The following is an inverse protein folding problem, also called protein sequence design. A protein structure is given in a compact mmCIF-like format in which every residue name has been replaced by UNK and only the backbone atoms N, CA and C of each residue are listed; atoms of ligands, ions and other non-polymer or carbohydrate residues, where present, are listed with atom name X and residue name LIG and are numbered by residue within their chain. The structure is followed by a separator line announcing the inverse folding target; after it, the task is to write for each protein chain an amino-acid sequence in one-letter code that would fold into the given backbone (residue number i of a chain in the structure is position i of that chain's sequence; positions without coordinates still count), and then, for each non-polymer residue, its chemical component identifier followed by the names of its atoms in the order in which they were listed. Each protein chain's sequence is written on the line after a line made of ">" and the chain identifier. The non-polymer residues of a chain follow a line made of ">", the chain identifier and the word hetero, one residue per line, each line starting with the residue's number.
data_IF_928364195846
#
_entry.id   IF_928364195846
#
_cell.length_a   1.000
_cell.length_b   1.000
_cell.length_c   1.000
_cell.angle_alpha   90.00
_cell.angle_beta   90.00
_cell.angle_gamma   90.00
#
_symmetry.space_group_name_H-M   'P 1'
#
loop_
_entity.id
_entity.type
_entity.pdbx_description
1 polymer ?
#
# COMPACT_ATOMS: atom_id res chain seq x y z
N UNK A 1 -8.45 25.00 -25.94
CA UNK A 1 -8.80 23.93 -25.94
C UNK A 1 -8.21 22.97 -24.82
N UNK A 2 -8.78 23.49 -24.09
CA UNK A 2 -8.31 22.27 -22.74
C UNK A 2 -8.61 20.46 -22.56
N UNK A 3 -7.72 20.17 -22.49
CA UNK A 3 -8.24 18.60 -22.89
C UNK A 3 -7.84 18.39 -20.87
N UNK A 4 -8.79 17.75 -20.26
CA UNK A 4 -8.71 17.13 -18.67
C UNK A 4 -8.39 15.90 -19.21
N UNK A 5 -7.26 15.72 -18.67
CA UNK A 5 -6.68 14.31 -18.95
C UNK A 5 -7.93 13.02 -17.60
N UNK A 6 -8.73 11.98 -17.90
CA UNK A 6 -9.09 11.87 -17.28
C UNK A 6 -8.48 10.67 -16.02
N UNK A 7 -9.32 10.98 -14.86
CA UNK A 7 -7.99 9.95 -13.97
C UNK A 7 -8.46 8.83 -14.12
N UNK A 8 -7.40 7.80 -14.71
CA UNK A 8 -8.25 6.23 -14.41
C UNK A 8 -8.34 5.77 -13.42
N UNK A 9 -9.49 5.04 -13.23
CA UNK A 9 -9.28 4.07 -12.03
C UNK A 9 -9.30 2.88 -12.85
N UNK A 10 -8.14 2.12 -12.37
CA UNK A 10 -7.81 0.91 -13.24
C UNK A 10 -8.00 -0.16 -11.71
N UNK A 11 -9.00 -0.77 -11.48
CA UNK A 11 -9.75 -1.64 -10.73
C UNK A 11 -9.07 -3.16 -10.78
N UNK A 12 -8.37 -3.41 -11.92
CA UNK A 12 -7.80 -4.48 -11.98
C UNK A 12 -6.13 -4.71 -12.23
N UNK A 13 -5.65 -3.68 -11.86
CA UNK A 13 -4.45 -3.07 -11.72
C UNK A 13 -3.35 -3.49 -12.98
N UNK A 14 -4.06 -3.94 -14.73
CA UNK A 14 -3.41 -4.16 -15.09
C UNK A 14 -2.60 -3.29 -16.15
N UNK A 15 -2.73 -2.02 -15.74
CA UNK A 15 -2.31 -1.20 -16.71
C UNK A 15 -1.04 -0.68 -16.33
N UNK A 16 -0.88 -0.63 -15.00
CA UNK A 16 0.14 -0.04 -14.16
C UNK A 16 1.74 -1.50 -13.82
N UNK A 17 1.87 -2.05 -14.77
CA UNK A 17 3.02 -3.05 -14.66
C UNK A 17 4.21 -2.24 -14.03
N UNK A 18 4.59 -1.03 -15.10
CA UNK A 18 5.98 -0.19 -14.40
C UNK A 18 5.62 0.92 -14.18
N UNK A 19 4.63 1.15 -13.00
CA UNK A 19 4.42 2.32 -11.68
C UNK A 19 5.51 2.57 -10.96
N UNK A 20 6.41 3.29 -11.17
CA UNK A 20 6.95 3.24 -10.15
C UNK A 20 6.67 3.48 -8.42
N UNK A 21 7.07 3.33 -7.38
CA UNK A 21 6.36 3.59 -6.17
C UNK A 21 6.24 4.64 -5.39
N UNK A 22 5.27 5.62 -6.15
CA UNK A 22 5.39 6.61 -5.75
C UNK A 22 4.80 7.17 -4.04
N UNK A 23 6.24 6.74 -3.31
CA UNK A 23 5.92 7.01 -1.82
C UNK A 23 5.84 8.13 -1.36
N UNK A 24 5.77 9.13 -1.11
CA UNK A 24 6.27 10.24 -0.85
C UNK A 24 4.80 11.36 -0.69
N UNK A 25 3.63 10.92 -2.15
CA UNK A 25 3.05 11.74 -2.27
C UNK A 25 1.77 10.58 -1.78
N UNK A 26 2.45 9.57 -1.18
CA UNK A 26 1.17 8.41 -0.58
C UNK A 26 1.12 8.73 0.49
N UNK A 27 2.75 9.07 1.08
CA UNK A 27 3.02 9.19 2.68
C UNK A 27 1.98 10.52 2.62
N UNK A 28 2.53 11.58 2.37
CA UNK A 28 1.22 12.92 2.77
C UNK A 28 -0.02 12.55 2.54
N UNK A 29 -0.37 11.92 1.51
CA UNK A 29 -1.98 11.72 1.76
C UNK A 29 -2.37 11.05 3.11
N UNK A 30 -1.67 9.89 3.39
CA UNK A 30 -1.68 8.93 4.72
C UNK A 30 -1.62 9.86 5.91
N UNK A 31 -0.85 10.69 6.13
CA UNK A 31 -1.04 11.92 7.11
C UNK A 31 -1.72 12.57 7.51
N UNK A 32 -2.30 13.01 6.18
CA UNK A 32 -3.78 14.04 6.03
C UNK A 32 -4.35 13.07 6.33
N UNK A 33 -4.86 11.99 5.78
CA UNK A 33 -6.34 11.32 5.98
C UNK A 33 -6.17 10.89 7.72
N UNK A 34 -5.12 10.59 8.38
CA UNK A 34 -4.55 9.94 9.98
C UNK A 34 -5.46 11.21 10.48
N UNK A 35 -4.87 12.58 10.06
CA UNK A 35 -5.48 13.77 10.93
C UNK A 35 -6.59 14.43 10.63
N UNK A 36 -7.32 14.28 9.94
CA UNK A 36 -8.71 14.46 9.13
C UNK A 36 -9.83 14.20 10.25
N UNK A 37 -10.42 14.95 11.13
CA UNK A 37 -11.37 14.68 12.74
C UNK A 37 -10.49 14.43 13.82
N UNK A 38 -9.20 15.05 13.70
CA UNK A 38 -8.42 15.05 14.96
C UNK A 38 -8.12 15.91 15.45
N UNK A 39 -8.22 16.74 16.72
CA UNK A 39 -7.61 17.70 17.15
C UNK A 39 -8.52 19.21 17.16
N UNK A 40 -9.47 18.89 16.73
CA UNK A 40 -10.45 20.14 16.13
C UNK A 40 -9.94 20.63 14.20
N UNK A 41 -9.11 19.32 13.86
CA UNK A 41 -9.23 19.15 12.37
C UNK A 41 -10.01 19.00 11.74
N UNK A 42 -10.67 19.99 10.48
CA UNK A 42 -11.84 19.93 9.29
C UNK A 42 -11.98 18.25 8.95
N UNK A 43 -13.05 17.80 9.27
CA UNK A 43 -13.61 16.87 8.30
C UNK A 43 -14.16 17.23 6.84
N UNK A 44 -13.08 16.55 5.82
CA UNK A 44 -13.42 17.05 4.49
C UNK A 44 -14.82 16.91 3.73
N UNK A 45 -15.16 17.32 2.80
CA UNK A 45 -16.29 17.08 2.15
C UNK A 45 -16.45 15.56 1.66
N UNK A 46 -17.67 14.57 1.43
CA UNK A 46 -17.62 13.42 1.33
C UNK A 46 -16.64 12.81 0.03
N UNK A 47 -16.80 13.83 -0.83
CA UNK A 47 -16.14 13.28 -2.06
C UNK A 47 -14.74 13.14 -1.86
N UNK A 48 -14.10 13.85 -0.96
CA UNK A 48 -12.96 13.72 -1.31
C UNK A 48 -12.10 12.85 -0.10
N UNK A 49 -13.18 12.14 0.69
CA UNK A 49 -12.59 11.39 1.44
C UNK A 49 -13.01 10.21 0.89
N UNK A 50 -14.10 9.33 -0.15
CA UNK A 50 -14.10 9.08 -0.99
C UNK A 50 -12.85 8.55 -1.91
N UNK A 51 -12.65 9.48 -2.29
CA UNK A 51 -11.54 9.73 -3.52
C UNK A 51 -10.14 9.07 -3.08
N UNK A 52 -9.90 9.54 -1.63
CA UNK A 52 -8.77 9.15 -0.61
C UNK A 52 -8.69 8.30 -0.37
N UNK A 53 -9.99 6.96 -0.55
CA UNK A 53 -10.41 5.99 -0.30
C UNK A 53 -9.80 5.18 -1.61
N UNK A 54 -10.49 5.66 -2.75
CA UNK A 54 -10.04 4.83 -3.89
C UNK A 54 -8.45 4.99 -4.04
N UNK A 55 -7.65 6.32 -4.10
CA UNK A 55 -6.25 6.43 -4.11
C UNK A 55 -5.36 5.37 -3.29
N UNK A 56 -6.14 5.42 -1.87
CA UNK A 56 -4.86 4.64 -0.97
C UNK A 56 -5.48 2.55 -1.08
N UNK A 57 -6.32 2.63 -1.87
CA UNK A 57 -6.90 0.96 -2.19
C UNK A 57 -6.02 1.15 -3.29
N UNK A 58 -5.86 1.32 -4.33
CA UNK A 58 -5.05 1.42 -5.65
C UNK A 58 -3.48 1.52 -5.28
N UNK A 59 -3.16 2.08 -4.45
CA UNK A 59 -1.49 2.21 -4.02
C UNK A 59 -1.74 0.39 -3.28
N UNK A 60 -2.25 0.47 -2.48
CA UNK A 60 -2.21 -0.94 -1.54
C UNK A 60 -2.37 -1.78 -2.21
N UNK A 61 -2.98 -1.92 -3.58
CA UNK A 61 -2.88 -3.29 -4.70
C UNK A 61 -1.59 -3.16 -5.06
N UNK A 62 -1.03 -2.29 -5.65
CA UNK A 62 0.40 -1.70 -5.60
C UNK A 62 1.90 -2.01 -4.68
N UNK A 63 1.48 -1.61 -3.91
CA UNK A 63 2.44 -2.22 -2.79
C UNK A 63 2.65 -3.71 -2.51
N UNK A 64 1.17 -4.59 -2.68
CA UNK A 64 0.91 -6.16 -2.64
C UNK A 64 1.56 -6.56 -3.19
N UNK A 65 1.77 -6.08 -4.80
CA UNK A 65 2.34 -6.56 -5.49
C UNK A 65 3.43 -6.57 -5.72
N UNK A 66 4.38 -5.34 -5.28
CA UNK A 66 5.87 -5.34 -5.38
C UNK A 66 6.36 -5.69 -4.42
N UNK A 67 5.46 -5.72 -3.11
CA UNK A 67 5.96 -6.62 -1.67
C UNK A 67 6.21 -8.08 -2.71
N UNK A 68 5.03 -8.93 -3.13
CA UNK A 68 5.31 -10.33 -3.41
C UNK A 68 6.25 -10.27 -4.65
N UNK A 69 6.64 -9.42 -5.39
CA UNK A 69 8.05 -9.49 -6.53
C UNK A 69 9.00 -9.56 -6.04
N UNK A 70 9.22 -8.77 -4.24
CA UNK A 70 10.45 -9.06 -3.84
C UNK A 70 10.54 -10.28 -2.79
N UNK A 71 9.63 -10.57 -2.63
CA UNK A 71 9.56 -11.68 -1.63
C UNK A 71 10.06 -12.79 -2.76
N UNK A 72 9.60 -12.88 -4.03
CA UNK A 72 9.79 -13.57 -4.90
C UNK A 72 11.62 -13.52 -5.22
N UNK A 73 12.31 -12.77 -4.94
CA UNK A 73 13.67 -12.61 -4.84
C UNK A 73 14.30 -13.10 -4.00
N UNK A 74 13.85 -13.54 -2.56
CA UNK A 74 14.28 -13.85 -1.14
C UNK A 74 14.68 -15.20 -1.80
N UNK A 75 15.39 -15.68 -1.12
CA UNK A 75 16.28 -17.54 -1.02
C UNK A 75 15.17 -18.43 -0.46
N UNK A 76 14.64 -19.34 -1.65
CA UNK A 76 13.46 -20.68 -1.00
C UNK A 76 13.80 -21.30 0.08
N UNK A 77 14.74 -21.56 0.26
CA UNK A 77 15.33 -22.49 1.80
C UNK A 77 16.19 -21.17 2.10
N UNK A 78 15.88 -20.45 3.25
CA UNK A 78 16.61 -19.57 3.84
C UNK A 78 16.77 -20.64 5.51
N UNK A 79 17.44 -20.54 6.24
CA UNK A 79 17.53 -20.96 7.42
C UNK A 79 16.64 -20.24 8.30
N UNK A 80 16.01 -21.36 9.08
CA UNK A 80 14.65 -20.63 9.79
C UNK A 80 14.70 -19.62 10.62
N UNK A 81 16.15 -18.98 11.18
CA UNK A 81 16.20 -18.20 12.31
C UNK A 81 16.71 -16.78 11.33
N UNK A 82 17.20 -17.32 10.33
CA UNK A 82 17.72 -16.06 9.13
C UNK A 82 16.35 -14.75 8.96
N UNK A 83 17.33 -13.52 8.51
CA UNK A 83 16.41 -12.61 8.68
C UNK A 83 15.63 -12.67 7.60
N UNK A 84 15.88 -13.26 6.44
CA UNK A 84 14.86 -13.40 4.95
C UNK A 84 13.95 -14.55 5.51
N UNK A 85 13.88 -15.42 6.62
CA UNK A 85 12.76 -16.36 6.64
C UNK A 85 11.78 -15.27 7.65
N UNK A 86 12.31 -14.51 8.50
CA UNK A 86 11.53 -14.00 9.39
C UNK A 86 10.91 -13.18 8.73
N UNK A 87 11.43 -12.36 7.69
CA UNK A 87 10.83 -11.10 6.64
C UNK A 87 10.10 -11.44 5.86
N UNK A 88 10.00 -12.83 4.95
CA UNK A 88 9.14 -13.33 4.86
C UNK A 88 8.27 -13.94 5.19
N UNK A 89 7.97 -14.41 6.37
CA UNK A 89 6.82 -14.90 7.36
C UNK A 89 6.08 -13.96 7.93
N UNK A 90 6.51 -12.74 8.26
CA UNK A 90 5.87 -11.48 8.39
C UNK A 90 5.27 -10.74 7.53
N UNK A 91 5.56 -10.77 6.08
CA UNK A 91 5.56 -10.03 4.71
C UNK A 91 3.95 -11.24 4.33
N UNK A 92 4.20 -12.52 4.80
CA UNK A 92 3.12 -13.07 4.50
C UNK A 92 2.10 -13.12 5.15
N UNK A 93 2.02 -12.97 6.54
CA UNK A 93 1.04 -12.16 7.27
C UNK A 93 0.47 -11.03 6.90
N UNK A 94 1.06 -10.23 6.77
CA UNK A 94 0.67 -8.72 6.02
C UNK A 94 0.01 -8.67 4.85
N UNK A 95 0.87 -9.43 4.07
CA UNK A 95 -0.12 -9.47 2.49
C UNK A 95 -1.69 -10.49 2.52
N UNK A 96 -1.62 -11.17 3.42
CA UNK A 96 -2.88 -12.04 3.67
C UNK A 96 -4.26 -11.10 4.29
N UNK A 97 -3.92 -10.49 5.32
CA UNK A 97 -4.67 -9.40 6.09
C UNK A 97 -5.17 -8.27 4.75
N UNK A 98 -4.26 -7.92 4.47
CA UNK A 98 -4.40 -7.05 3.17
C UNK A 98 -5.01 -7.23 2.12
N UNK A 99 -5.26 -8.62 1.92
CA UNK A 99 -5.61 -9.12 0.50
C UNK A 99 -7.17 -9.36 1.15
N UNK A 100 -7.66 -9.69 2.59
CA UNK A 100 -8.51 -9.69 3.05
C UNK A 100 -9.47 -8.23 2.97
N UNK A 101 -8.70 -7.28 3.67
CA UNK A 101 -9.47 -6.00 3.94
C UNK A 101 -9.75 -5.19 1.76
N UNK A 102 -9.03 -5.72 1.29
CA UNK A 102 -8.75 -4.93 0.06
C UNK A 102 -9.74 -5.67 -0.85
N UNK A 103 -10.16 -6.75 -0.77
CA UNK A 103 -11.57 -7.49 -1.46
C UNK A 103 -12.94 -6.56 -0.41
N UNK A 104 -13.08 -6.23 0.27
CA UNK A 104 -14.14 -5.68 0.23
C UNK A 104 -14.17 -4.28 -0.66
N UNK A 105 -15.43 -3.64 -0.59
CA UNK A 105 -15.91 -2.81 -1.96
C UNK A 105 -14.97 -1.62 -1.23
N UNK A 106 -14.18 -0.65 -1.64
CA UNK A 106 -13.56 0.41 -2.04
C UNK A 106 -14.21 1.18 -0.91
N UNK A 107 -15.68 2.11 -1.25
CA UNK A 107 -16.51 3.03 -1.26
C UNK A 107 -17.81 2.14 -0.49
N UNK A 108 -18.09 2.60 0.99
CA UNK A 108 -18.95 1.98 1.60
C UNK A 108 -20.28 3.25 1.14
N UNK A 109 -21.57 2.44 1.90
CA UNK A 109 -22.70 3.47 1.86
C UNK A 109 -22.04 4.65 3.17
N UNK A 110 -22.01 3.51 4.34
CA UNK A 110 -22.33 4.38 5.68
C UNK A 110 -20.31 4.43 5.93
N UNK A 111 -20.01 6.08 6.07
CA UNK A 111 -18.98 6.06 7.38
C UNK A 111 -17.43 6.34 6.24
N UNK A 112 -18.01 6.63 5.08
CA UNK A 112 -16.07 6.99 4.81
C UNK A 112 -15.16 7.49 5.36
N UNK A 113 -14.75 8.16 6.09
CA UNK A 113 -13.87 8.72 6.89
C UNK A 113 -12.78 7.79 7.76
N UNK A 114 -13.68 6.55 8.57
CA UNK A 114 -13.41 5.26 9.31
C UNK A 114 -12.62 4.11 8.19
N UNK A 115 -13.24 4.19 7.01
CA UNK A 115 -13.19 3.33 5.87
C UNK A 115 -11.53 4.49 5.59
N UNK A 116 -11.10 5.47 5.17
CA UNK A 116 -9.97 6.22 4.48
C UNK A 116 -8.87 6.02 5.84
N UNK A 117 -9.29 6.36 7.11
CA UNK A 117 -8.14 6.11 8.12
C UNK A 117 -7.63 4.29 7.94
N UNK A 118 -8.82 3.45 7.91
CA UNK A 118 -8.42 1.56 7.67
C UNK A 118 -7.89 2.15 6.44
N UNK A 119 -7.93 2.15 5.69
CA UNK A 119 -6.65 2.09 4.05
C UNK A 119 -5.44 2.78 4.23
N UNK A 120 -5.63 3.99 5.27
CA UNK A 120 -4.35 4.67 5.26
C UNK A 120 -3.68 3.86 6.28
N UNK A 121 -3.81 3.09 7.39
CA UNK A 121 -3.07 2.20 8.13
C UNK A 121 -2.75 1.19 7.62
N UNK A 122 -3.40 0.47 6.25
CA UNK A 122 -3.32 -0.94 5.72
C UNK A 122 -2.17 -0.24 4.85
N UNK A 123 -2.07 0.90 4.16
CA UNK A 123 -0.94 0.78 3.59
C UNK A 123 0.47 1.12 4.11
N UNK A 124 0.47 2.24 5.66
CA UNK A 124 1.65 2.33 6.59
C UNK A 124 1.93 0.70 6.92
N UNK A 125 1.26 -0.04 6.95
CA UNK A 125 1.63 -1.59 7.50
C UNK A 125 2.16 -1.88 6.42
N UNK A 126 1.85 -1.96 5.02
CA UNK A 126 2.49 -2.45 3.38
C UNK A 126 3.64 -1.88 3.61
N UNK A 127 3.61 -0.46 3.72
CA UNK A 127 5.44 0.22 3.69
C UNK A 127 6.50 -0.16 4.55
N UNK A 128 5.83 -0.64 5.86
CA UNK A 128 6.93 -0.93 6.86
C UNK A 128 7.18 -2.59 6.44
N UNK A 129 6.40 -3.50 6.01
CA UNK A 129 6.36 -4.78 5.54
C UNK A 129 7.11 -4.88 4.34
N UNK A 130 7.30 -3.75 3.06
CA UNK A 130 8.09 -3.84 1.78
C UNK A 130 9.41 -3.45 2.40
N UNK A 131 9.64 -2.07 3.09
CA UNK A 131 10.81 -1.96 3.87
C UNK A 131 11.80 -2.92 4.51
N UNK A 132 11.39 -3.81 4.94
CA UNK A 132 11.74 -4.96 5.58
C UNK A 132 12.09 -5.92 4.51
N UNK A 133 11.56 -6.45 3.98
CA UNK A 133 11.78 -7.35 2.65
C UNK A 133 12.97 -6.60 2.00
N UNK A 134 12.70 -5.32 1.36
CA UNK A 134 14.22 -4.56 0.82
C UNK A 134 15.27 -4.91 1.77
N UNK A 135 15.02 -4.54 2.86
CA UNK A 135 16.30 -4.72 3.88
C UNK A 135 16.93 -6.22 3.90
N UNK A 136 15.84 -7.48 3.92
CA UNK A 136 16.54 -8.67 3.89
C UNK A 136 16.75 -9.36 2.66
N UNK A 137 16.76 -8.58 1.11
CA UNK A 137 17.29 -9.34 0.41
C UNK A 137 18.42 -8.87 0.48
N UNK A 138 19.63 -9.69 -0.18
CA UNK A 138 20.98 -10.36 -0.45
C UNK A 138 21.15 -9.02 -0.64
N UNK A 139 22.70 -7.91 -0.55
CA UNK A 139 23.09 -7.36 -1.26
C UNK A 139 23.73 -7.92 -2.26
N UNK A 140 22.85 -7.12 -3.51
CA UNK A 140 24.31 -8.05 -4.65
C UNK A 140 25.66 -7.83 -4.25
N UNK A 141 26.15 -8.83 -4.40
CA UNK A 141 27.66 -8.98 -4.33
C UNK A 141 28.03 -8.13 -5.65
N UNK A 142 28.29 -6.88 -5.90
CA UNK A 142 28.91 -6.36 -6.52
C UNK A 142 30.61 -7.00 -6.14
N UNK A 143 31.29 -8.10 -6.83
CA UNK A 143 32.01 -8.38 -7.55
C UNK A 143 33.18 -7.57 -7.80
N UNK A 144 34.75 -7.63 -7.12
CA UNK A 144 35.43 -7.34 -7.48
C UNK A 144 35.71 -6.64 -9.14
#
# INVERSE_FOLDING_TARGET
>A
MMRYGSVVHDPTGQWDTDIPLDRERHEQLLATVLDWGRDGCAVPPRADIDQAVLQLSGYAHLLVRETHKMLARLPRDPDVRSRAAIARLQSEITLGEAARRLRAPAIRAAGGLGQARSRARLVQALHSTYDRVAAALPELATGP
#
